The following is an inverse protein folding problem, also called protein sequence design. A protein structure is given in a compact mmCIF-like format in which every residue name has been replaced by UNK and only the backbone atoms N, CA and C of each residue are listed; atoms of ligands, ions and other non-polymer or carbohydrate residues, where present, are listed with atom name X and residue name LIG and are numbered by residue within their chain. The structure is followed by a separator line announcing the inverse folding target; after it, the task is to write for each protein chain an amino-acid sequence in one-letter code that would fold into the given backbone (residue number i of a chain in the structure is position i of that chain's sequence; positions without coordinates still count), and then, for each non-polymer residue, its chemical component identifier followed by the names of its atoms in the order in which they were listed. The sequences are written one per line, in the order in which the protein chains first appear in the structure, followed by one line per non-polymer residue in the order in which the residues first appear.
data_IF_406108346784
#
_entry.id   IF_406108346784
#
_cell.length_a   1.000
_cell.length_b   1.000
_cell.length_c   1.000
_cell.angle_alpha   90.00
_cell.angle_beta   90.00
_cell.angle_gamma   90.00
#
_symmetry.space_group_name_H-M   'P 1'
#
loop_
_entity.id
_entity.type
_entity.pdbx_description
1 polymer ?
#
# COMPACT_ATOMS: atom_id res chain seq x y z
N UNK A 1 -18.99 -13.60 10.78
CA UNK A 1 -18.45 -12.77 9.53
C UNK A 1 -17.25 -12.19 10.58
N UNK A 2 -16.38 -11.84 9.36
CA UNK A 2 -15.09 -11.04 9.80
C UNK A 2 -15.73 -9.35 10.32
N UNK A 3 -14.94 -8.89 11.31
CA UNK A 3 -15.57 -7.50 11.90
C UNK A 3 -14.46 -6.84 11.53
N UNK A 4 -14.14 -5.40 11.30
CA UNK A 4 -13.81 -4.85 10.69
C UNK A 4 -13.82 -2.94 11.71
N UNK A 5 -12.66 -2.67 12.01
CA UNK A 5 -12.30 -1.44 12.11
C UNK A 5 -11.13 -0.67 11.61
N UNK A 6 -11.64 0.58 10.90
CA UNK A 6 -10.28 1.31 10.16
C UNK A 6 -10.48 2.50 10.45
N UNK A 7 -9.04 3.24 10.46
CA UNK A 7 -8.95 4.28 11.01
C UNK A 7 -7.94 4.79 9.98
N UNK A 8 -7.83 6.08 9.24
CA UNK A 8 -6.40 6.49 8.80
C UNK A 8 -6.62 8.36 9.17
N UNK A 9 -6.01 8.58 8.91
CA UNK A 9 -5.19 10.32 8.84
C UNK A 9 -3.74 10.77 8.52
N UNK A 10 -3.86 11.94 7.64
CA UNK A 10 -2.43 12.00 7.63
C UNK A 10 -1.55 12.49 8.68
N UNK A 11 -1.65 12.61 9.61
CA UNK A 11 -0.98 12.99 11.08
C UNK A 11 -1.45 14.41 11.66
N UNK A 12 0.03 15.43 12.20
CA UNK A 12 -0.19 16.36 12.14
C UNK A 12 0.24 17.20 11.90
N UNK A 13 1.44 16.71 10.62
CA UNK A 13 2.58 17.11 9.93
C UNK A 13 2.13 17.73 8.16
N UNK A 14 1.60 16.31 7.73
CA UNK A 14 1.10 16.11 6.49
C UNK A 14 -0.03 17.06 6.00
N UNK A 15 -0.02 17.54 4.53
CA UNK A 15 -0.79 18.26 4.32
C UNK A 15 -1.90 17.28 3.49
N UNK A 16 -1.53 16.28 3.43
CA UNK A 16 -2.16 15.00 2.34
C UNK A 16 -2.17 13.60 3.29
N UNK A 17 -2.82 12.94 2.66
CA UNK A 17 -3.11 11.59 3.17
C UNK A 17 -2.64 10.71 1.74
N UNK A 18 -1.11 10.06 1.52
CA UNK A 18 -0.70 9.33 0.88
C UNK A 18 -1.01 7.57 1.14
N UNK A 19 -1.30 7.53 2.30
CA UNK A 19 -2.12 6.42 2.43
C UNK A 19 -3.27 5.34 2.06
N UNK A 20 -3.40 4.59 1.69
CA UNK A 20 -4.12 3.37 1.08
C UNK A 20 -4.64 2.44 1.59
N UNK A 21 -6.09 2.09 2.67
CA UNK A 21 -6.37 0.72 2.49
C UNK A 21 -7.39 0.31 1.97
N UNK A 22 -7.97 -1.61 2.37
CA UNK A 22 -8.72 -1.49 1.49
C UNK A 22 -9.09 -2.78 2.17
N UNK A 23 -10.16 -3.35 2.55
CA UNK A 23 -11.26 -4.45 2.64
C UNK A 23 -11.64 -5.05 2.42
N UNK A 24 -12.10 -6.87 2.13
CA UNK A 24 -13.43 -7.07 1.33
C UNK A 24 -13.75 -8.97 1.30
N UNK A 25 -14.69 -8.89 0.97
CA UNK A 25 -14.61 -10.45 1.05
C UNK A 25 -14.17 -10.91 -0.31
N UNK A 26 -13.84 -12.14 -1.10
CA UNK A 26 -12.93 -12.44 -2.13
C UNK A 26 -13.72 -14.26 -2.13
N UNK A 27 -13.50 -14.68 -3.38
CA UNK A 27 -13.24 -15.99 -3.57
C UNK A 27 -12.69 -17.15 -2.86
N UNK A 28 -11.31 -16.38 -2.22
CA UNK A 28 -10.09 -16.89 -1.82
C UNK A 28 -10.11 -16.80 0.26
N UNK A 29 -11.37 -15.61 0.51
CA UNK A 29 -11.62 -15.29 2.03
C UNK A 29 -11.67 -14.17 2.12
N UNK A 30 -11.23 -13.85 3.32
CA UNK A 30 -11.75 -11.87 3.55
C UNK A 30 -10.79 -11.55 3.52
N UNK A 31 -10.68 -10.58 2.58
CA UNK A 31 -8.65 -9.58 2.43
C UNK A 31 -8.63 -8.36 3.73
N UNK A 32 -7.81 -8.14 3.33
CA UNK A 32 -7.83 -6.62 4.09
C UNK A 32 -6.01 -6.35 3.64
N UNK A 33 -6.22 -5.17 3.78
CA UNK A 33 -4.63 -4.70 2.45
C UNK A 33 -4.48 -3.14 2.93
N UNK A 34 -3.42 -3.04 3.43
CA UNK A 34 -2.89 -1.33 3.56
C UNK A 34 -1.58 -1.01 2.72
N UNK A 35 -1.50 0.29 2.61
CA UNK A 35 -0.45 0.58 1.44
C UNK A 35 -0.19 2.10 1.96
N UNK A 36 0.99 2.02 2.37
CA UNK A 36 1.52 3.43 1.87
C UNK A 36 2.65 4.06 0.94
N UNK A 37 2.10 4.78 -0.14
CA UNK A 37 2.24 5.22 -0.80
C UNK A 37 3.31 6.44 -1.00
N UNK A 38 4.47 6.43 -1.43
CA UNK A 38 5.98 7.78 -1.93
C UNK A 38 5.22 7.87 -3.30
N UNK A 39 5.83 9.03 -3.43
CA UNK A 39 5.66 10.05 -4.61
C UNK A 39 6.48 11.24 -5.08
N UNK A 40 6.32 12.09 -3.94
CA UNK A 40 6.24 13.24 -4.10
C UNK A 40 4.45 13.90 -4.53
N UNK A 41 4.48 14.71 -4.35
CA UNK A 41 2.72 15.91 -3.55
C UNK A 41 2.20 15.34 -5.00
N UNK A 42 0.95 14.61 -4.02
CA UNK A 42 -0.25 14.25 -5.10
C UNK A 42 -0.33 13.07 -5.36
N UNK A 43 1.21 12.13 -5.59
CA UNK A 43 1.56 11.27 -6.72
C UNK A 43 1.77 9.72 -5.86
N UNK A 44 2.00 10.09 -4.33
CA UNK A 44 1.73 9.01 -3.33
C UNK A 44 0.72 8.16 -3.11
N UNK A 45 -0.45 8.97 -2.58
CA UNK A 45 -1.85 8.37 -3.27
C UNK A 45 -2.64 7.78 -4.42
N UNK A 46 -2.38 8.25 -5.09
CA UNK A 46 -2.07 7.37 -6.61
C UNK A 46 -1.90 6.21 -6.62
N UNK A 47 -0.24 6.13 -5.70
CA UNK A 47 0.25 4.81 -5.94
C UNK A 47 -0.35 3.68 -5.10
N UNK A 48 -0.47 4.19 -3.68
CA UNK A 48 -1.19 3.40 -3.07
C UNK A 48 -2.64 2.92 -3.06
N UNK A 49 -3.73 3.96 -3.62
CA UNK A 49 -4.33 3.62 -4.12
C UNK A 49 -4.67 2.52 -5.08
N UNK A 50 -3.80 2.57 -6.37
CA UNK A 50 -3.22 2.01 -7.65
C UNK A 50 -3.30 0.22 -7.32
N UNK A 51 -2.18 0.29 -6.29
CA UNK A 51 -1.95 -1.17 -5.44
C UNK A 51 -2.81 -1.83 -4.63
N UNK A 52 -3.20 -1.27 -3.75
CA UNK A 52 -5.02 -1.57 -3.38
C UNK A 52 -5.85 -2.55 -4.12
N UNK A 53 -6.31 -1.48 -5.13
CA UNK A 53 -7.03 -1.70 -6.10
C UNK A 53 -6.57 -2.95 -6.69
N UNK A 54 -5.35 -2.93 -7.66
CA UNK A 54 -4.80 -4.11 -8.19
C UNK A 54 -5.07 -5.51 -7.49
N UNK A 55 -4.43 -5.25 -6.03
CA UNK A 55 -4.23 -6.47 -5.50
C UNK A 55 -5.64 -7.13 -5.13
N UNK A 56 -6.40 -6.13 -4.89
CA UNK A 56 -7.92 -6.56 -4.81
C UNK A 56 -8.80 -7.16 -6.04
N UNK A 57 -8.87 -6.27 -6.98
CA UNK A 57 -9.33 -6.93 -8.20
C UNK A 57 -8.27 -8.21 -8.41
N UNK A 58 -7.24 -8.59 -8.44
CA UNK A 58 -6.39 -9.67 -8.82
C UNK A 58 -7.31 -10.95 -7.95
N UNK A 59 -7.10 -10.60 -6.85
CA UNK A 59 -7.35 -11.68 -5.47
C UNK A 59 -9.53 -11.80 -6.29
N UNK A 60 -10.05 -11.07 -6.88
CA UNK A 60 -11.32 -11.88 -6.90
C UNK A 60 -11.43 -12.39 -8.52
N UNK A 61 -10.58 -12.26 -9.71
CA UNK A 61 -10.41 -12.98 -10.88
C UNK A 61 -9.66 -14.06 -10.51
N UNK A 62 -8.63 -14.16 -9.86
CA UNK A 62 -7.46 -14.84 -9.66
C UNK A 62 -8.22 -16.66 -9.79
N UNK A 63 -8.11 -17.44 -10.48
CA UNK A 63 -8.33 -19.09 -10.17
C UNK A 63 -7.63 -19.37 -8.62
N UNK A 64 -8.15 -20.29 -8.25
CA UNK A 64 -7.99 -21.00 -7.01
C UNK A 64 -6.18 -21.97 -7.15
N UNK A 65 -5.66 -21.31 -6.12
CA UNK A 65 -4.21 -21.57 -6.27
C UNK A 65 -3.94 -21.57 -4.63
N UNK A 66 -2.58 -22.64 -4.20
CA UNK A 66 -2.36 -22.08 -3.10
C UNK A 66 -2.18 -20.86 -2.44
N UNK A 67 -2.62 -20.26 -1.52
CA UNK A 67 -2.64 -19.10 -1.15
C UNK A 67 -1.51 -18.12 -0.84
N UNK A 68 -0.38 -18.23 -0.55
CA UNK A 68 0.92 -18.50 -0.44
C UNK A 68 1.14 -18.20 -1.88
N UNK A 69 1.17 -18.82 -3.15
CA UNK A 69 1.46 -18.12 -4.26
C UNK A 69 1.14 -16.88 -4.66
N UNK A 70 -0.56 -17.26 -4.69
CA UNK A 70 -2.01 -16.10 -4.86
C UNK A 70 -1.42 -14.59 -4.32
N UNK A 71 -0.81 -14.41 -3.02
CA UNK A 71 -0.36 -13.31 -2.92
C UNK A 71 0.70 -12.83 -3.45
N UNK A 72 1.73 -13.69 -3.29
CA UNK A 72 2.90 -13.32 -4.65
C UNK A 72 2.64 -13.02 -5.58
N UNK A 73 1.37 -13.89 -6.31
CA UNK A 73 1.49 -13.18 -8.18
C UNK A 73 0.83 -11.73 -7.95
N UNK A 74 -0.01 -11.82 -6.58
CA UNK A 74 -1.12 -10.23 -6.39
C UNK A 74 0.22 -9.50 -6.54
N UNK A 75 0.99 -9.21 -5.63
CA UNK A 75 1.87 -8.23 -5.60
C UNK A 75 2.93 -7.85 -6.38
N UNK A 76 3.49 -9.16 -7.53
CA UNK A 76 3.86 -8.66 -8.49
C UNK A 76 2.95 -8.21 -9.48
N UNK A 77 1.55 -8.68 -9.52
CA UNK A 77 0.56 -7.95 -10.46
C UNK A 77 0.67 -6.46 -9.99
N UNK A 78 0.49 -6.19 -8.71
CA UNK A 78 0.69 -4.90 -8.37
C UNK A 78 1.67 -3.78 -8.94
N UNK A 79 2.91 -4.15 -8.64
CA UNK A 79 4.12 -4.31 -8.55
C UNK A 79 4.13 -3.78 -10.52
N UNK A 80 3.70 -4.15 -11.62
CA UNK A 80 3.62 -4.38 -12.58
C UNK A 80 2.53 -2.95 -13.29
N UNK A 81 1.23 -3.27 -12.66
CA UNK A 81 0.68 -2.06 -13.20
C UNK A 81 1.13 -0.95 -12.63
N UNK A 82 1.75 -0.56 -11.38
CA UNK A 82 2.42 0.74 -11.17
C UNK A 82 3.32 0.70 -12.03
N UNK A 83 4.59 0.01 -12.77
CA UNK A 83 5.14 0.23 -13.48
C UNK A 83 4.60 0.61 -14.63
N UNK A 84 3.57 0.43 -15.11
CA UNK A 84 2.91 0.66 -16.38
C UNK A 84 2.62 1.72 -16.72
N UNK A 85 1.57 2.17 -14.85
CA UNK A 85 1.18 3.59 -14.70
C UNK A 85 2.23 4.59 -14.77
N UNK A 86 3.61 4.39 -14.70
CA UNK A 86 5.07 5.27 -14.80
C UNK A 86 4.74 5.60 -15.83
N UNK A 87 4.74 4.73 -16.92
CA UNK A 87 5.09 5.15 -18.31
C UNK A 87 3.99 6.04 -18.97
N UNK A 88 3.07 5.74 -18.42
CA UNK A 88 1.81 6.46 -19.10
C UNK A 88 1.70 8.03 -18.90
N UNK A 89 2.55 8.10 -17.48
CA UNK A 89 2.62 9.62 -17.16
C UNK A 89 4.02 9.55 -16.45
N UNK A 90 4.47 10.51 -16.95
CA UNK A 90 6.18 11.22 -16.94
C UNK A 90 6.12 11.97 -15.13
N UNK A 91 5.04 12.72 -15.10
CA UNK A 91 5.16 12.80 -13.65
C UNK A 91 5.12 11.99 -12.44
N UNK A 92 4.51 10.72 -12.98
CA UNK A 92 4.84 9.78 -11.89
C UNK A 92 6.03 9.29 -11.57
N UNK A 93 7.59 9.51 -12.28
CA UNK A 93 8.46 8.82 -12.48
C UNK A 93 9.19 8.04 -10.98
N UNK A 94 8.55 8.40 -10.27
CA UNK A 94 8.96 8.23 -8.78
C UNK A 94 8.08 7.56 -7.59
N UNK A 95 6.94 7.34 -8.47
CA UNK A 95 5.95 6.17 -7.80
C UNK A 95 6.02 5.07 -7.50
N UNK A 96 6.34 4.85 -6.03
CA UNK A 96 6.55 3.70 -5.15
C UNK A 96 5.37 3.47 -4.03
N UNK A 97 4.68 2.07 -3.47
CA UNK A 97 4.22 2.29 -2.17
C UNK A 97 4.86 0.99 -1.87
N UNK A 98 4.46 0.78 -0.43
CA UNK A 98 4.38 -0.23 0.72
C UNK A 98 3.34 -1.38 0.41
N UNK A 99 3.17 -2.61 0.50
CA UNK A 99 2.23 -3.00 1.03
C UNK A 99 1.88 -4.11 2.04
N UNK A 100 0.69 -4.23 2.67
CA UNK A 100 1.13 -5.33 3.73
C UNK A 100 -0.70 -5.78 3.06
N UNK A 101 -0.69 -7.34 3.12
CA UNK A 101 -2.01 -7.52 2.80
C UNK A 101 -2.15 -9.21 3.88
N UNK A 102 -3.10 -9.40 4.49
CA UNK A 102 -3.99 -10.23 5.12
C UNK A 102 -5.01 -10.94 4.12
N UNK A 103 -5.30 -12.38 4.20
CA UNK A 103 -5.89 -12.95 3.56
C UNK A 103 -6.22 -14.28 4.97
N UNK A 104 -7.97 -13.81 5.07
CA UNK A 104 -8.26 -14.77 6.70
C UNK A 104 -9.21 -15.31 5.26
N UNK A 105 -8.53 -17.41 5.77
CA UNK A 105 -9.08 -18.12 5.37
C UNK A 105 -9.17 -19.40 6.28
N UNK A 106 -10.28 -19.79 6.70
CA UNK A 106 -10.73 -20.89 7.60
C UNK A 106 -10.29 -20.31 9.34
N UNK A 107 -9.33 -21.09 9.59
CA UNK A 107 -8.61 -20.82 10.81
C UNK A 107 -7.17 -20.34 10.54
N UNK A 108 -6.55 -19.54 9.55
CA UNK A 108 -5.42 -19.13 8.69
C UNK A 108 -5.66 -18.01 8.64
N UNK A 109 -4.40 -16.82 9.05
CA UNK A 109 -3.96 -15.64 7.60
C UNK A 109 -2.84 -15.97 6.69
N UNK A 110 -3.08 -16.22 6.07
CA UNK A 110 -1.96 -15.49 5.29
C UNK A 110 -1.32 -14.08 4.75
N UNK A 111 -0.16 -13.99 5.18
CA UNK A 111 0.59 -12.35 5.10
C UNK A 111 1.18 -12.51 4.47
N UNK A 112 1.08 -11.03 3.34
CA UNK A 112 2.69 -10.95 2.43
C UNK A 112 2.16 -9.31 2.67
N UNK A 113 3.60 -9.04 2.55
CA UNK A 113 3.59 -7.82 2.16
C UNK A 113 5.63 -7.30 2.03
N UNK A 114 5.21 -6.14 1.13
CA UNK A 114 6.43 -5.48 0.53
C UNK A 114 6.43 -3.92 1.06
N UNK A 115 7.88 -3.87 1.38
CA UNK A 115 8.05 -2.46 2.20
C UNK A 115 8.59 -3.23 4.01
N UNK A 116 7.89 -1.85 4.50
CA UNK A 116 7.76 -1.48 5.78
C UNK A 116 6.37 -1.47 6.80
N UNK A 117 5.45 -1.25 5.43
CA UNK A 117 3.89 -1.64 6.74
C UNK A 117 3.67 -2.77 7.00
N UNK A 118 3.00 -2.75 8.05
CA UNK A 118 3.31 -4.44 9.07
C UNK A 118 2.16 -4.62 9.48
N UNK A 119 2.63 -6.17 9.78
CA UNK A 119 1.06 -6.77 10.79
C UNK A 119 1.12 -7.45 11.79
N UNK A 120 0.07 -7.66 12.82
CA UNK A 120 0.64 -8.00 14.00
C UNK A 120 -0.67 -8.97 14.43
N UNK A 121 -0.22 -9.47 15.19
CA UNK A 121 -1.63 -10.36 15.83
C UNK A 121 -1.47 -10.56 16.88
N UNK A 122 -2.61 -9.84 17.92
CA UNK A 122 -3.11 -9.59 19.24
C UNK A 122 -3.16 -10.80 19.78
N UNK A 123 -2.85 -11.47 20.79
CA UNK A 123 -3.28 -12.86 21.53
C UNK A 123 -3.21 -12.59 22.66
N UNK A 124 -3.86 -12.77 24.08
CA UNK A 124 -4.33 -12.60 25.59
C UNK A 124 -3.13 -11.71 25.89
N UNK A 125 -1.81 -11.43 26.29
CA UNK A 125 -1.25 -11.02 26.50
C UNK A 125 0.17 -10.49 25.74
N UNK A 126 -0.23 -10.59 24.24
CA UNK A 126 0.84 -10.68 23.66
C UNK A 126 0.43 -9.91 22.12
N UNK A 127 1.64 -8.71 21.75
CA UNK A 127 1.67 -8.35 20.22
C UNK A 127 2.38 -9.27 19.33
N UNK A 128 2.06 -10.21 18.69
CA UNK A 128 3.18 -10.65 17.99
C UNK A 128 3.85 -10.00 16.58
N UNK A 129 4.44 -9.66 15.92
CA UNK A 129 4.83 -8.72 14.65
C UNK A 129 4.64 -10.25 14.22
N UNK A 130 4.28 -9.84 12.69
CA UNK A 130 4.23 -10.68 11.73
C UNK A 130 5.37 -10.81 10.09
N UNK A 131 5.45 -9.46 10.38
CA UNK A 131 5.95 -8.99 9.26
C UNK A 131 7.60 -8.54 9.65
N UNK A 132 8.38 -8.62 8.42
CA UNK A 132 9.97 -8.17 8.56
C UNK A 132 9.82 -6.95 8.05
N UNK A 133 10.38 -5.89 8.18
CA UNK A 133 10.41 -4.69 7.69
C UNK A 133 11.37 -4.89 6.26
N UNK A 134 11.16 -4.34 4.94
CA UNK A 134 12.17 -4.38 4.30
C UNK A 134 13.14 -2.78 3.93
N UNK A 135 13.66 -2.77 5.20
CA UNK A 135 13.71 -1.23 5.41
C UNK A 135 15.88 -1.41 5.51
N UNK A 136 16.81 -0.38 5.36
CA UNK A 136 17.97 -0.85 5.36
C UNK A 136 18.92 -0.39 6.99
N UNK A 137 17.81 -0.46 7.86
CA UNK A 137 17.76 -0.54 9.57
C UNK A 137 17.50 -1.90 9.77
N UNK A 138 16.75 -2.85 9.27
CA UNK A 138 15.86 -3.82 9.82
C UNK A 138 17.21 -5.17 8.93
N UNK A 139 18.11 -4.28 7.97
CA UNK A 139 19.24 -5.43 7.17
C UNK A 139 20.78 -4.95 8.45
N UNK A 140 20.59 -4.48 8.82
CA UNK A 140 21.68 -3.38 9.80
C UNK A 140 21.61 -4.51 10.89
N UNK A 141 20.14 -4.86 11.48
CA UNK A 141 20.19 -5.49 12.62
C UNK A 141 20.36 -7.29 12.56
N UNK A 142 19.66 -7.57 10.95
CA UNK A 142 19.85 -9.07 11.28
C UNK A 142 21.16 -9.40 10.83
N UNK A 143 22.30 -8.49 10.06
CA UNK A 143 23.71 -8.49 10.60
C UNK A 143 24.52 -8.49 11.19
N UNK A 144 23.57 -7.45 12.62
CA UNK A 144 24.52 -7.33 14.01
C UNK A 144 25.29 -6.18 13.97
N UNK A 145 25.09 -5.55 12.53
CA UNK A 145 25.75 -4.22 12.80
C UNK A 145 25.29 -2.84 13.46
N UNK A 146 24.44 -3.21 13.85
CA UNK A 146 23.26 -2.28 14.65
C UNK A 146 22.44 -2.93 15.89
N UNK A 147 22.24 -2.66 17.14
CA UNK A 147 21.37 -3.09 18.39
C UNK A 147 19.43 -2.58 17.75
N UNK A 148 19.01 -3.10 17.96
CA UNK A 148 17.42 -2.78 18.61
C UNK A 148 17.50 -1.12 18.98
N UNK A 149 18.04 -0.84 19.97
CA UNK A 149 17.79 0.58 20.28
C UNK A 149 18.69 1.66 19.24
N UNK A 150 19.53 1.56 18.64
CA UNK A 150 20.10 1.87 17.51
C UNK A 150 19.51 1.76 16.37
N UNK A 151 18.07 0.95 15.31
CA UNK A 151 18.34 1.09 14.48
C UNK A 151 16.61 2.12 15.33
N UNK A 152 16.14 1.92 16.00
CA UNK A 152 14.80 3.12 16.42
C UNK A 152 15.14 4.85 15.90
N UNK A 153 16.63 4.86 16.43
CA UNK A 153 17.31 6.28 16.05
C UNK A 153 18.53 6.48 14.92
N UNK A 154 18.24 5.56 14.08
CA UNK A 154 18.94 5.74 13.45
C UNK A 154 18.50 6.48 12.25
N UNK A 155 19.44 7.76 11.37
CA UNK A 155 19.36 8.41 10.56
C UNK A 155 18.52 8.20 9.19
N UNK A 156 18.69 6.74 8.37
CA UNK A 156 18.53 6.05 7.29
C UNK A 156 17.26 5.29 8.07
N UNK A 157 16.20 5.09 9.22
CA UNK A 157 15.27 4.46 9.51
C UNK A 157 14.00 4.36 8.73
N UNK A 158 14.17 5.28 7.83
CA UNK A 158 12.68 5.30 6.70
C UNK A 158 13.38 5.05 4.76
N UNK A 159 14.57 4.54 5.18
CA UNK A 159 15.14 3.99 3.78
C UNK A 159 14.87 2.84 3.54
N UNK A 160 14.07 2.42 3.00
CA UNK A 160 13.42 1.10 2.37
C UNK A 160 14.50 0.53 1.06
N UNK A 161 14.82 -0.64 1.46
CA UNK A 161 15.25 -1.53 0.62
C UNK A 161 14.40 -2.23 -0.47
N UNK A 162 13.29 -2.39 -0.52
CA UNK A 162 12.72 -3.14 -1.53
C UNK A 162 10.92 -1.83 -0.98
N UNK A 163 10.19 -1.61 -2.23
CA UNK A 163 8.87 -1.65 -2.42
C UNK A 163 8.38 -1.57 -3.92
N UNK A 164 7.19 -1.78 -4.31
CA UNK A 164 6.34 -1.67 -5.22
C UNK A 164 6.83 -0.65 -6.09
N UNK A 165 7.19 -0.66 -7.39
CA UNK A 165 7.17 -0.17 -8.73
C UNK A 165 8.32 0.59 -9.07
N UNK A 166 9.21 -0.63 -8.48
CA UNK A 166 10.57 -0.51 -9.00
C UNK A 166 10.75 -1.54 -10.46
N UNK A 167 12.16 -1.10 -10.93
CA UNK A 167 12.40 -1.78 -11.91
C UNK A 167 12.86 -3.20 -11.66
N UNK A 168 13.45 -3.46 -10.63
CA UNK A 168 13.79 -4.36 -10.43
C UNK A 168 12.08 -4.71 -9.78
N UNK A 169 12.06 -6.38 -10.23
CA UNK A 169 10.91 -6.94 -9.19
C UNK A 169 10.52 -7.57 -7.76
N UNK A 170 10.14 -7.04 -6.89
CA UNK A 170 10.07 -7.30 -6.14
C UNK A 170 10.14 -8.67 -5.40
N UNK A 171 10.99 -9.10 -4.05
CA UNK A 171 10.49 -10.52 -3.74
C UNK A 171 9.83 -10.42 -2.51
N UNK A 172 8.34 -10.53 -2.53
CA UNK A 172 6.99 -10.62 -1.70
C UNK A 172 7.74 -11.82 -0.15
N UNK A 173 7.73 -11.26 0.90
CA UNK A 173 7.44 -12.12 2.02
C UNK A 173 6.16 -12.81 2.30
N UNK A 174 6.02 -14.03 2.01
CA UNK A 174 4.90 -14.69 2.88
C UNK A 174 4.91 -15.84 3.56
N UNK A 175 3.66 -15.76 4.63
CA UNK A 175 4.00 -17.00 5.55
C UNK A 175 2.06 -17.15 6.13
N UNK A 176 2.35 -17.86 6.38
CA UNK A 176 0.99 -18.32 7.36
C UNK A 176 1.25 -18.40 8.64
N UNK A 177 0.10 -18.14 9.43
CA UNK A 177 -0.54 -17.66 10.62
C UNK A 177 -1.06 -18.65 11.01
N UNK A 178 -1.53 -19.56 12.30
CA UNK A 178 -2.58 -19.97 12.75
C UNK A 178 -3.25 -18.25 13.09
N UNK A 179 -4.71 -18.72 12.70
CA UNK A 179 -6.06 -17.54 13.24
C UNK A 179 -6.67 -18.21 14.34
N UNK A 180 -6.72 -18.61 15.08
CA UNK A 180 -7.46 -18.83 16.65
C UNK A 180 -8.93 -17.70 16.23
N UNK A 181 -10.58 -18.26 16.57
CA UNK A 181 -11.11 -17.53 16.61
C UNK A 181 -11.34 -16.12 17.65
N UNK A 182 -11.82 -14.93 16.80
CA UNK A 182 -11.61 -14.22 17.60
C UNK A 182 -10.34 -13.03 17.98
N UNK A 183 -9.34 -13.44 17.47
CA UNK A 183 -8.35 -13.04 17.15
C UNK A 183 -8.32 -11.92 16.37
N UNK A 184 -7.97 -10.60 17.12
CA UNK A 184 -7.32 -9.40 16.50
C UNK A 184 -5.84 -9.16 15.43
N UNK A 185 -6.20 -9.13 14.43
CA UNK A 185 -5.15 -8.88 13.53
C UNK A 185 -4.90 -7.04 12.83
N UNK A 186 -3.82 -6.68 13.38
CA UNK A 186 -3.78 -5.34 12.80
C UNK A 186 -2.62 -4.83 11.53
N UNK A 187 -3.41 -4.63 10.67
CA UNK A 187 -2.70 -3.73 9.33
C UNK A 187 -2.07 -2.32 9.46
N UNK A 188 -0.80 -1.91 9.52
CA UNK A 188 -0.81 -0.68 9.94
C UNK A 188 0.23 0.29 9.00
N UNK A 189 0.45 1.19 8.77
CA UNK A 189 1.66 2.03 7.99
C UNK A 189 2.71 2.26 9.24
N UNK A 190 3.91 2.81 8.57
CA UNK A 190 4.82 3.01 9.61
C UNK A 190 4.45 4.11 10.81
N UNK A 191 4.20 5.28 10.04
CA UNK A 191 3.26 6.19 10.95
C UNK A 191 2.63 5.76 12.35
N UNK A 192 1.64 5.11 12.30
CA UNK A 192 1.54 4.14 13.47
C UNK A 192 2.81 3.77 14.21
N UNK A 193 3.63 2.40 13.68
CA UNK A 193 4.62 1.72 14.77
C UNK A 193 5.85 2.58 14.81
N UNK A 194 6.21 3.92 14.48
CA UNK A 194 7.01 4.63 14.41
C UNK A 194 7.11 5.57 15.60
N UNK A 195 5.63 5.23 16.15
CA UNK A 195 4.86 6.52 17.04
C UNK A 195 4.23 5.64 18.56
N UNK A 196 4.07 4.48 18.23
CA UNK A 196 3.33 3.63 19.45
C UNK A 196 4.09 2.47 19.35
N UNK A 197 4.32 2.09 20.93
CA UNK A 197 5.29 0.55 21.16
C UNK A 197 4.27 -0.55 20.62
N UNK A 198 4.42 -1.12 20.67
CA UNK A 198 3.91 -2.73 21.12
C UNK A 198 2.79 -2.63 22.18
N UNK A 199 2.96 -2.46 23.38
CA UNK A 199 2.45 -2.26 24.63
C UNK A 199 1.52 -1.45 24.59
N UNK A 200 1.67 0.07 23.94
CA UNK A 200 0.67 0.69 24.32
C UNK A 200 -0.41 0.35 22.70
N UNK A 201 -0.48 -0.29 21.90
CA UNK A 201 -0.39 -0.73 20.67
C UNK A 201 -1.75 -1.97 21.28
N UNK A 202 -1.18 -2.89 22.05
CA UNK A 202 -1.80 -4.59 22.57
C UNK A 202 -2.58 -3.55 24.35
N UNK A 203 -2.71 -2.28 24.71
CA UNK A 203 -3.20 -1.97 25.20
C UNK A 203 -5.21 -1.55 25.30
N UNK A 204 -4.26 -0.56 23.97
CA UNK A 204 -5.54 -0.06 23.18
C UNK A 204 -6.64 -1.55 22.11
N UNK A 205 -6.13 -2.80 22.39
CA UNK A 205 -6.44 -3.58 21.39
C UNK A 205 -7.05 -4.37 22.69
N UNK A 206 -6.57 -4.21 23.85
CA UNK A 206 -7.39 -5.44 24.94
C UNK A 206 -8.62 -5.01 25.29
N UNK A 207 -8.36 -3.82 25.49
CA UNK A 207 -9.79 -2.74 25.97
C UNK A 207 -10.69 -3.32 25.39
N UNK A 208 -11.88 -3.38 26.06
CA UNK A 208 -12.93 -4.25 26.04
C UNK A 208 -14.03 -3.57 26.24
N UNK A 209 -13.86 -2.72 25.86
CA UNK A 209 -14.79 -1.61 26.46
C UNK A 209 -15.00 -0.40 24.94
N UNK A 210 -14.00 -0.85 24.34
CA UNK A 210 -13.69 -0.37 22.80
C UNK A 210 -14.65 -1.16 21.65
N UNK A 211 -14.84 -0.65 20.53
CA UNK A 211 -15.13 -1.02 19.61
C UNK A 211 -14.35 -1.46 18.34
N UNK A 212 -14.32 -2.29 17.57
CA UNK A 212 -13.07 -2.08 16.45
C UNK A 212 -12.94 -1.08 15.78
N UNK A 213 -13.70 0.05 15.51
CA UNK A 213 -13.63 1.40 15.60
C UNK A 213 -12.97 1.87 16.39
N UNK A 214 -13.25 1.85 17.54
CA UNK A 214 -13.25 2.72 18.65
C UNK A 214 -11.24 2.83 18.69
N UNK A 215 -11.14 1.01 18.61
CA UNK A 215 -9.58 1.26 18.78
C UNK A 215 -8.96 1.30 17.44
N UNK A 216 -9.57 1.33 16.39
CA UNK A 216 -8.67 1.88 15.53
C UNK A 216 -8.44 4.06 15.46
N UNK A 217 -9.71 4.44 16.09
CA UNK A 217 -9.65 5.89 16.19
C UNK A 217 -8.53 6.06 17.17
N UNK A 218 -8.22 5.09 18.08
CA UNK A 218 -7.83 5.65 20.02
C UNK A 218 -6.29 5.45 19.14
N UNK A 219 -5.76 4.72 18.69
CA UNK A 219 -4.55 4.20 18.39
C UNK A 219 -4.31 5.51 17.34
N UNK A 220 -4.68 5.64 16.42
CA UNK A 220 -5.07 6.91 15.54
C UNK A 220 -4.73 8.51 16.36
N UNK A 221 -5.46 8.53 17.47
CA UNK A 221 -5.32 9.80 18.12
C UNK A 221 -3.87 9.65 19.29
N UNK A 222 -3.57 9.00 19.19
CA UNK A 222 -2.55 8.24 20.06
C UNK A 222 -1.19 8.46 19.44
N UNK A 223 -1.15 8.16 18.32
CA UNK A 223 0.07 8.28 17.10
C UNK A 223 0.01 9.87 17.34
N UNK A 224 -1.21 10.79 16.98
CA UNK A 224 -1.09 12.00 16.56
C UNK A 224 -0.35 13.05 17.82
N UNK A 225 -0.76 12.36 19.31
CA UNK A 225 -0.42 12.45 20.42
C UNK A 225 1.16 12.59 20.30
N UNK A 226 2.00 11.59 19.94
CA UNK A 226 3.23 10.98 19.91
C UNK A 226 3.76 11.92 18.79
N UNK A 227 3.29 12.63 18.04
CA UNK A 227 4.01 13.57 17.19
C UNK A 227 3.21 13.48 15.37
N UNK A 228 2.63 12.80 15.10
CA UNK A 228 2.09 12.51 13.97
C UNK A 228 2.44 13.07 13.00
N UNK A 229 4.03 12.58 12.41
CA UNK A 229 5.13 13.20 11.76
C UNK A 229 4.91 12.53 10.28
N UNK A 230 3.98 11.75 9.88
CA UNK A 230 3.65 10.78 9.00
C UNK A 230 2.34 10.46 9.16
N UNK A 231 1.78 10.02 7.56
CA UNK A 231 0.64 9.61 7.77
C UNK A 231 0.41 8.10 8.44
N UNK A 232 -1.10 8.19 8.76
CA UNK A 232 -1.72 6.87 9.74
C UNK A 232 -2.60 6.58 9.88
N UNK A 233 -2.03 5.26 9.35
CA UNK A 233 -3.45 4.04 8.90
C UNK A 233 -3.39 2.83 10.00
N UNK A 234 -4.65 2.13 10.37
CA UNK A 234 -4.66 1.40 10.83
C UNK A 234 -5.91 0.90 10.46
N UNK A 235 -6.01 -0.52 10.30
CA UNK A 235 -6.81 -1.61 9.64
C UNK A 235 -6.69 -3.18 10.35
N UNK A 236 -7.99 -3.05 11.36
CA UNK A 236 -8.09 -3.99 12.86
C UNK A 236 -9.16 -5.19 11.78
N UNK A 237 -8.74 -6.49 11.91
CA UNK A 237 -9.45 -7.59 11.18
C UNK A 237 -9.96 -8.40 12.34
N UNK A 238 -10.99 -8.61 13.14
CA UNK A 238 -11.57 -9.77 13.68
C UNK A 238 -11.70 -11.04 13.16
N UNK A 239 -11.26 -12.02 13.59
CA UNK A 239 -11.51 -13.36 12.68
C UNK A 239 -12.54 -13.49 13.49
N UNK A 240 -13.14 -14.56 12.91
CA UNK A 240 -14.75 -14.99 13.08
C UNK A 240 -15.09 -16.23 14.59
N UNK A 241 -15.83 -15.46 15.27
CA UNK A 241 -15.90 -16.95 16.40
C UNK A 241 -15.98 -17.55 15.65
N UNK A 242 -15.78 -19.14 15.82
CA UNK A 242 -15.30 -20.15 15.65
C UNK A 242 -16.80 -20.45 15.07
N UNK A 243 -16.38 -20.89 13.75
CA UNK A 243 -18.13 -21.19 12.61
C UNK A 243 -18.11 -22.84 13.80
N UNK A 244 -18.98 -22.99 14.21
CA UNK A 244 -19.56 -24.29 14.48
C UNK A 244 -19.47 -25.04 13.19
N UNK A 245 -18.19 -26.22 13.65
CA UNK A 245 -18.10 -26.97 12.58
C UNK A 245 -19.80 -27.42 12.66
N UNK A 246 -20.13 -27.15 11.00
CA UNK A 246 -21.15 -27.97 10.27
C UNK A 246 -20.68 -29.29 10.39
N UNK A 247 -20.64 -30.02 11.65
CA UNK A 247 -20.76 -31.30 11.32
C UNK A 247 -21.91 -31.64 10.52
N UNK A 248 -22.07 -30.93 9.06
CA UNK A 248 -22.90 -32.06 8.05
C UNK A 248 -22.17 -32.95 8.48
N UNK A 249 -23.19 -33.87 9.22
CA UNK A 249 -23.59 -35.07 9.22
C UNK A 249 -25.36 -34.63 8.92
N UNK A 250 -24.78 -34.26 7.05
CA UNK A 250 -26.35 -34.93 6.64
C UNK A 250 -26.15 -36.28 7.07
N UNK A 251 -27.18 -37.00 7.47
CA UNK A 251 -27.83 -38.18 7.29
C UNK A 251 -27.44 -38.23 5.89
N UNK A 252 -26.79 -38.80 5.50
CA UNK A 252 -26.36 -39.70 3.44
C UNK A 252 -27.71 -40.92 3.57
N UNK A 253 -29.01 -41.22 4.48
CA UNK A 253 -30.26 -41.86 3.45
C UNK A 253 -29.53 -42.19 2.29
N UNK A 254 -28.66 -43.37 2.83
CA UNK A 254 -28.48 -44.45 1.41
C UNK A 254 -29.94 -44.56 0.90
N UNK A 255 -30.32 -44.41 -0.04
CA UNK A 255 -31.37 -45.12 -0.75
C UNK A 255 -31.55 -46.43 -0.22
N UNK A 256 -32.88 -46.75 0.37
CA UNK A 256 -32.45 -48.33 0.88
C UNK A 256 -32.41 -49.57 -0.12
N UNK A 257 -30.94 -50.77 0.00
CA UNK A 257 -30.09 -51.31 -0.88
C UNK A 257 -30.93 -51.76 -1.95
N UNK A 258 -31.98 -51.94 -1.96
CA UNK A 258 -33.20 -52.51 -2.92
C UNK A 258 -33.50 -51.27 -4.14
N UNK A 259 -33.37 -50.53 -3.71
CA UNK A 259 -33.24 -49.20 -5.42
C UNK A 259 -31.70 -49.37 -5.93
N UNK A 260 -30.98 -49.50 -5.49
CA UNK A 260 -29.36 -49.67 -6.16
C UNK A 260 -29.60 -51.45 -7.17
N UNK A 261 -30.23 -52.53 -6.24
CA UNK A 261 -30.30 -53.53 -7.10
C UNK A 261 -31.63 -53.81 -8.16
N UNK A 262 -32.50 -52.46 -7.97
CA UNK A 262 -33.51 -52.44 -9.18
C UNK A 262 -33.73 -51.96 -9.97
N UNK A 263 -32.51 -50.53 -9.92
CA UNK A 263 -31.95 -49.62 -11.15
C UNK A 263 -30.62 -50.64 -11.77
N UNK A 264 -29.81 -51.52 -11.45
CA UNK A 264 -29.44 -52.58 -12.49
C UNK A 264 -29.77 -53.60 -12.92
N UNK A 265 -30.94 -54.25 -12.78
CA UNK A 265 -31.79 -55.35 -13.09
C UNK A 265 -32.42 -54.68 -14.38
N UNK A 266 -33.02 -53.43 -14.04
CA UNK A 266 -33.73 -52.13 -15.15
C UNK A 266 -32.63 -52.00 -16.60
N UNK A 267 -31.22 -51.69 -15.95
CA UNK A 267 -30.47 -51.50 -17.25
C UNK A 267 -30.32 -52.77 -18.29
N UNK A 268 -30.17 -53.95 -17.63
CA UNK A 268 -30.09 -55.46 -18.29
C UNK A 268 -30.96 -55.53 -18.76
N UNK A 269 -32.15 -55.44 -18.21
CA UNK A 269 -33.76 -55.69 -19.07
C UNK A 269 -33.59 -54.92 -20.26
N UNK A 270 -33.62 -53.36 -20.72
CA UNK A 270 -33.30 -52.46 -20.93
C UNK A 270 -32.20 -53.09 -22.48
N UNK A 271 -30.90 -53.06 -22.28
CA UNK A 271 -30.19 -53.43 -22.88
C UNK A 271 -30.67 -54.99 -23.78
N UNK A 272 -31.30 -55.51 -23.04
CA UNK A 272 -31.58 -57.24 -23.72
C UNK A 272 -32.92 -56.88 -24.58
N UNK A 273 -33.65 -56.04 -24.33
CA UNK A 273 -34.97 -55.80 -25.10
C UNK A 273 -34.46 -55.03 -26.30
N UNK A 274 -33.49 -53.45 -26.26
CA UNK A 274 -32.61 -53.49 -27.31
C UNK A 274 -31.92 -54.21 -28.48
N UNK A 275 -31.35 -55.21 -27.68
CA UNK A 275 -30.44 -56.26 -28.49
C UNK A 275 -31.71 -57.28 -29.72
N UNK A 276 -33.24 -57.80 -28.99
CA UNK A 276 -33.85 -58.34 -29.52
C UNK A 276 -34.26 -57.64 -30.42
N UNK A 277 -34.77 -56.31 -30.27
CA UNK A 277 -35.33 -55.59 -31.52
C UNK A 277 -33.99 -55.15 -32.48
N UNK A 278 -33.01 -54.67 -32.10
CA UNK A 278 -32.10 -54.58 -33.17
C UNK A 278 -31.20 -55.97 -33.77
N UNK A 279 -31.62 -56.73 -33.26
CA UNK A 279 -30.85 -58.04 -33.84
C UNK A 279 -31.77 -59.01 -35.15
N UNK A 280 -32.21 -58.24 -35.61
CA UNK A 280 -33.37 -58.52 -36.97
C UNK A 280 -33.18 -57.82 -38.25
N UNK A 281 -32.11 -57.55 -38.58
CA UNK A 281 -32.25 -57.34 -39.87
C UNK A 281 -30.89 -57.87 -40.97
N UNK A 282 -30.85 -58.71 -42.06
CA UNK A 282 -29.96 -59.80 -42.90
C UNK A 282 -29.05 -58.88 -43.45
N UNK A 283 -27.73 -59.83 -43.82
CA UNK A 283 -26.76 -58.91 -44.48
C UNK A 283 -26.92 -59.58 -45.84
N UNK A 284 -25.97 -58.57 -46.87
CA UNK A 284 -25.41 -59.16 -48.19
C UNK A 284 -23.61 -59.76 -48.08
N UNK A 285 -23.14 -60.61 -48.54
CA UNK A 285 -21.65 -60.72 -48.78
C UNK A 285 -22.00 -60.07 -50.40
N UNK A 286 -20.69 -61.05 -50.92
CA UNK A 286 -18.82 -60.07 -50.40
C UNK A 286 -18.55 -60.05 -51.69
N UNK A 287 -17.61 -59.14 -51.95
CA UNK A 287 -16.27 -59.17 -52.55
C UNK A 287 -14.62 -58.70 -52.63
N UNK A 288 -13.89 -59.73 -52.24
CA UNK A 288 -12.50 -59.39 -52.73
C UNK A 288 -11.50 -58.45 -52.59
N UNK A 289 -10.90 -58.73 -51.18
CA UNK A 289 -8.98 -59.01 -51.31
C UNK A 289 -8.37 -58.26 -52.61
N UNK A 290 -7.47 -57.43 -52.08
CA UNK A 290 -5.81 -57.41 -52.62
C UNK A 290 -5.41 -56.02 -52.67
N UNK A 291 -4.59 -55.68 -52.42
CA UNK A 291 -3.13 -56.02 -51.62
C UNK A 291 -2.69 -55.53 -50.71
N UNK A 292 -1.88 -56.02 -49.87
CA UNK A 292 -1.07 -55.10 -48.66
C UNK A 292 0.70 -54.53 -49.10
N UNK A 293 0.72 -53.73 -48.58
CA UNK A 293 2.07 -53.69 -47.80
C UNK A 293 2.95 -52.44 -47.76
N UNK A 294 3.74 -51.86 -47.06
CA UNK A 294 4.23 -51.72 -45.69
C UNK A 294 4.62 -50.40 -45.50
N UNK A 295 5.17 -50.29 -44.33
CA UNK A 295 5.72 -48.73 -43.23
C UNK A 295 7.43 -48.82 -43.75
N UNK A 296 7.61 -47.84 -43.80
CA UNK A 296 8.98 -47.45 -43.26
C UNK A 296 9.60 -45.48 -44.23
N UNK A 297 9.90 -44.88 -43.27
CA UNK A 297 10.73 -44.43 -41.93
C UNK A 297 10.73 -42.94 -42.30
N UNK A 298 10.90 -42.06 -41.21
CA UNK A 298 11.67 -41.55 -40.77
C UNK A 298 13.01 -40.77 -41.73
N UNK A 299 13.39 -39.68 -40.81
CA UNK A 299 14.06 -38.40 -41.20
C UNK A 299 13.85 -37.06 -41.11
N UNK A 300 13.79 -36.39 -40.60
CA UNK A 300 14.33 -34.88 -41.10
C UNK A 300 14.66 -34.66 -42.43
N UNK A 301 14.77 -33.48 -42.78
CA UNK A 301 15.29 -32.58 -43.48
C UNK A 301 14.27 -30.89 -43.27
N UNK A 302 15.31 -30.23 -43.27
CA UNK A 302 14.87 -28.67 -43.01
C UNK A 302 15.58 -28.74 -44.38
N UNK A 303 14.75 -27.64 -45.20
CA UNK A 303 15.32 -26.41 -46.55
C UNK A 303 14.17 -25.53 -46.42
N UNK A 304 14.56 -24.31 -46.50
CA UNK A 304 14.07 -22.85 -47.11
C UNK A 304 13.21 -22.58 -47.40
N UNK A 305 12.93 -21.71 -47.00
CA UNK A 305 12.35 -20.06 -48.16
C UNK A 305 10.97 -20.22 -48.27
N UNK A 306 10.14 -19.17 -48.00
CA UNK A 306 9.71 -18.02 -49.01
C UNK A 306 8.53 -17.13 -48.21
N UNK A 307 8.92 -16.49 -48.69
CA UNK A 307 8.56 -14.67 -48.50
C UNK A 307 7.03 -14.74 -48.55
N UNK A 308 6.23 -14.70 -47.58
CA UNK A 308 5.04 -14.21 -48.20
C UNK A 308 3.92 -13.00 -46.89
N UNK A 309 3.64 -11.75 -47.77
CA UNK A 309 3.08 -10.44 -46.49
C UNK A 309 1.87 -10.37 -46.18
N UNK A 310 2.39 -10.06 -44.69
CA UNK A 310 1.40 -9.62 -43.60
C UNK A 310 0.75 -8.21 -43.86
N UNK A 311 -0.74 -8.89 -43.83
CA UNK A 311 -1.65 -7.36 -44.10
C UNK A 311 -1.82 -6.72 -42.68
N UNK A 312 -1.86 -5.37 -42.70
CA UNK A 312 -2.05 -4.50 -41.53
C UNK A 312 -3.10 -5.06 -40.59
N UNK A 313 -3.32 -5.48 -39.09
CA UNK A 313 -4.61 -5.95 -38.40
C UNK A 313 -4.90 -4.12 -38.15
N UNK A 314 -6.20 -3.70 -38.10
CA UNK A 314 -7.06 -2.61 -37.74
C UNK A 314 -7.15 -2.50 -36.38
N UNK A 315 -7.04 -1.39 -35.74
CA UNK A 315 -7.31 -0.92 -34.59
C UNK A 315 -8.83 -1.76 -33.87
N UNK A 316 -8.58 -2.60 -32.80
CA UNK A 316 -9.87 -2.75 -32.19
C UNK A 316 -9.59 -1.70 -30.57
N UNK A 317 -11.27 -1.15 -30.33
CA UNK A 317 -11.23 -0.20 -29.04
C UNK A 317 -11.20 -1.15 -27.97
N UNK A 318 -10.20 -1.10 -26.87
CA UNK A 318 -10.40 -1.31 -25.84
C UNK A 318 -11.72 -0.61 -25.08
N UNK A 319 -12.38 -1.64 -25.01
CA UNK A 319 -13.58 -1.17 -23.49
C UNK A 319 -13.20 -0.72 -22.70
N UNK A 320 -14.15 0.20 -22.28
CA UNK A 320 -13.38 1.05 -21.01
C UNK A 320 -13.98 -0.10 -19.52
N UNK A 321 -13.57 -0.11 -18.48
CA UNK A 321 -14.24 -0.98 -17.82
C UNK A 321 -15.52 -0.85 -16.96
N UNK A 322 -16.21 -1.59 -16.23
CA UNK A 322 -17.55 -1.24 -15.91
C UNK A 322 -17.43 -0.63 -14.10
N UNK A 323 -18.30 0.65 -14.80
CA UNK A 323 -18.56 1.84 -13.70
C UNK A 323 -19.54 1.35 -12.67
N UNK A 324 -19.38 -0.34 -11.60
CA UNK A 324 -20.24 -0.61 -10.53
C UNK A 324 -18.92 -0.78 -10.11
N UNK A 325 -18.05 -0.18 -8.98
CA UNK A 325 -17.49 -0.80 -8.08
C UNK A 325 -18.04 0.22 -6.35
N UNK A 326 -18.40 -0.74 -5.36
CA UNK A 326 -19.31 -0.58 -4.27
C UNK A 326 -18.38 1.27 -3.50
N UNK A 327 -19.34 1.88 -3.40
CA UNK A 327 -18.91 3.03 -2.83
C UNK A 327 -17.74 3.31 -1.92
N UNK A 328 -16.98 4.21 -1.93
CA UNK A 328 -15.84 4.11 -1.18
C UNK A 328 -15.84 4.66 0.15
N UNK A 329 -15.62 4.26 1.38
CA UNK A 329 -16.14 4.71 2.70
C UNK A 329 -15.91 6.32 2.68
N UNK A 330 -16.35 7.18 2.81
CA UNK A 330 -16.56 8.18 3.35
C UNK A 330 -15.47 8.84 5.00
N UNK A 331 -14.76 9.90 4.19
CA UNK A 331 -13.83 10.68 5.55
C UNK A 331 -15.15 11.38 6.21
N UNK A 332 -15.26 10.47 8.04
CA UNK A 332 -15.72 11.36 8.60
C UNK A 332 -15.90 13.04 8.51
N UNK A 333 -16.89 13.66 8.57
CA UNK A 333 -17.25 14.95 8.90
C UNK A 333 -16.20 15.31 10.02
N UNK A 334 -15.52 16.88 10.54
CA UNK A 334 -15.29 17.24 11.53
C UNK A 334 -15.99 17.09 12.57
N UNK A 335 -16.23 17.01 14.00
CA UNK A 335 -16.61 17.26 15.40
C UNK A 335 -17.10 18.94 15.52
N UNK A 336 -18.55 19.36 15.04
CA UNK A 336 -18.67 20.67 15.38
C UNK A 336 -18.19 21.11 17.26
N UNK A 337 -17.54 21.92 17.07
CA UNK A 337 -16.99 22.59 18.31
C UNK A 337 -18.05 23.67 19.00
N UNK A 338 -18.23 23.13 20.71
CA UNK A 338 -19.40 24.00 20.82
C UNK A 338 -18.57 25.51 21.21
N UNK A 339 -19.13 26.38 21.06
CA UNK A 339 -18.84 27.65 21.16
C UNK A 339 -18.09 28.30 23.15
N UNK A 340 -16.97 28.74 22.49
CA UNK A 340 -16.21 29.02 23.70
C UNK A 340 -16.95 30.67 24.81
N UNK A 341 -17.15 30.67 25.67
CA UNK A 341 -16.64 32.12 26.64
C UNK A 341 -15.77 31.98 27.67
N UNK A 342 -15.49 32.90 28.11
CA UNK A 342 -13.99 33.33 28.16
C UNK A 342 -13.44 33.13 29.71
N UNK A 343 -12.08 32.68 29.58
CA UNK A 343 -11.06 33.00 30.49
C UNK A 343 -10.74 32.48 32.17
N UNK A 344 -10.15 32.14 32.43
CA UNK A 344 -9.44 32.12 33.94
C UNK A 344 -7.76 31.33 33.60
N UNK A 345 -6.71 32.31 33.94
CA UNK A 345 -5.28 31.99 33.65
C UNK A 345 -4.73 30.65 34.60
N UNK A 346 -3.88 29.96 33.90
CA UNK A 346 -2.65 29.23 34.19
C UNK A 346 -1.49 29.44 33.91
N UNK A 347 -0.86 29.86 34.46
CA UNK A 347 0.67 30.26 33.89
C UNK A 347 1.72 29.10 33.75
N UNK A 348 2.31 28.85 33.04
CA UNK A 348 3.05 27.85 32.60
C UNK A 348 3.94 28.84 31.80
N UNK A 349 5.52 28.73 32.47
CA UNK A 349 6.99 29.52 32.16
C UNK A 349 7.06 28.69 30.83
N UNK A 350 7.31 29.13 29.30
CA UNK A 350 7.93 28.69 28.44
C UNK A 350 9.13 29.28 28.37
N UNK A 351 10.31 28.68 28.23
CA UNK A 351 11.51 29.57 27.97
C UNK A 351 11.97 29.79 26.93
N UNK A 352 12.08 30.84 26.59
CA UNK A 352 12.23 31.72 25.44
C UNK A 352 13.70 31.24 24.86
N UNK A 353 13.94 30.64 24.08
CA UNK A 353 15.02 30.78 23.11
C UNK A 353 15.02 31.80 21.76
N UNK A 354 15.96 32.69 21.67
CA UNK A 354 15.61 33.94 20.45
C UNK A 354 16.15 32.74 19.71
N UNK A 355 14.99 32.62 18.75
CA UNK A 355 14.62 32.50 17.25
C UNK A 355 15.61 32.74 16.50
N UNK A 356 16.81 32.17 15.83
CA UNK A 356 17.43 32.76 14.39
C UNK A 356 16.61 32.86 13.01
N UNK A 357 16.51 34.20 12.34
CA UNK A 357 15.79 34.64 11.55
C UNK A 357 16.61 34.89 10.42
N UNK A 358 15.66 34.34 9.49
CA UNK A 358 16.47 34.84 8.31
C UNK A 358 15.68 36.06 7.14
N UNK A 359 16.19 36.98 6.73
CA UNK A 359 15.43 37.84 5.60
C UNK A 359 15.67 37.15 4.78
N UNK A 360 13.98 37.42 3.96
CA UNK A 360 13.62 37.24 2.94
C UNK A 360 13.05 38.39 2.15
N UNK A 361 13.52 38.47 0.70
CA UNK A 361 12.81 39.38 0.07
C UNK A 361 11.58 38.83 -0.82
N UNK A 362 10.42 39.16 -0.56
CA UNK A 362 8.88 38.86 -1.35
C UNK A 362 9.36 39.20 -2.90
N UNK A 363 9.23 38.50 -3.93
CA UNK A 363 8.94 38.48 -4.87
C UNK A 363 7.56 38.42 -5.64
N UNK A 364 7.90 38.81 -7.29
CA UNK A 364 6.61 38.71 -7.84
C UNK A 364 5.94 37.71 -8.04
N UNK A 365 4.68 37.20 -7.61
CA UNK A 365 3.90 36.27 -7.60
C UNK A 365 4.28 35.51 -6.13
N UNK A 366 4.87 36.12 -5.37
CA UNK A 366 4.99 35.35 -4.01
C UNK A 366 3.52 35.61 -3.13
N UNK A 367 3.15 34.72 -2.27
CA UNK A 367 2.01 34.50 -1.55
C UNK A 367 2.64 33.57 -0.04
N UNK A 368 2.04 33.93 1.10
CA UNK A 368 2.18 33.79 2.34
C UNK A 368 2.40 31.80 2.65
N UNK A 369 1.48 31.82 1.57
CA UNK A 369 1.82 30.11 1.68
C UNK A 369 2.99 29.42 0.86
N UNK A 370 3.21 29.90 -0.10
CA UNK A 370 4.40 30.12 -0.68
C UNK A 370 5.59 30.04 0.09
N UNK A 371 5.90 31.20 0.79
CA UNK A 371 6.91 31.55 1.46
C UNK A 371 7.25 30.09 2.59
N UNK A 372 6.09 30.00 3.42
CA UNK A 372 5.51 29.69 4.72
C UNK A 372 6.11 27.99 3.93
N UNK A 373 5.46 27.38 2.76
CA UNK A 373 6.03 25.71 1.96
C UNK A 373 7.48 25.63 1.79
N UNK A 374 8.44 26.83 1.07
CA UNK A 374 9.25 26.77 1.16
C UNK A 374 10.68 26.69 2.36
N UNK A 375 9.93 27.41 3.10
CA UNK A 375 11.05 27.60 4.23
C UNK A 375 10.54 26.40 5.07
N UNK A 376 9.56 25.71 5.21
CA UNK A 376 9.25 25.21 6.09
C UNK A 376 8.29 25.35 7.61
N UNK A 377 8.09 26.70 6.92
CA UNK A 377 7.17 26.90 8.56
C UNK A 377 5.65 27.08 8.24
N UNK A 378 5.36 27.76 9.72
CA UNK A 378 3.80 27.84 9.25
C UNK A 378 3.43 29.47 9.51
N UNK A 379 2.34 29.28 8.10
CA UNK A 379 1.57 30.78 7.42
C UNK A 379 1.55 31.55 9.00
N UNK A 380 0.59 30.96 10.09
CA UNK A 380 0.27 31.70 11.38
C UNK A 380 1.90 32.00 12.00
N UNK A 381 2.52 31.33 12.21
CA UNK A 381 4.39 31.55 12.98
C UNK A 381 4.57 32.63 11.93
N UNK A 382 4.64 32.82 10.45
CA UNK A 382 5.09 33.98 9.71
C UNK A 382 4.37 34.74 10.12
N UNK A 383 3.31 35.12 10.04
CA UNK A 383 2.53 36.34 10.22
C UNK A 383 2.61 36.57 11.94
N UNK A 384 2.67 36.15 12.83
CA UNK A 384 3.09 36.64 13.90
C UNK A 384 4.01 37.20 13.94
N UNK A 385 5.45 36.17 13.33
CA UNK A 385 6.67 37.28 13.18
C UNK A 385 7.10 38.51 12.56
N UNK A 386 5.98 39.06 11.55
CA UNK A 386 5.82 39.61 10.76
C UNK A 386 5.17 40.79 10.98
N UNK A 387 4.59 40.39 11.72
CA UNK A 387 2.91 41.72 12.19
C UNK A 387 2.32 41.62 10.99
N UNK A 388 1.66 40.62 10.38
CA UNK A 388 1.13 40.54 8.99
C UNK A 388 -0.59 40.65 9.03
N UNK A 389 -1.34 41.08 8.45
CA UNK A 389 -2.75 40.82 8.71
C UNK A 389 -3.35 39.42 8.26
N UNK A 390 -4.15 39.12 8.45
CA UNK A 390 -4.76 37.77 8.52
C UNK A 390 -5.06 37.80 6.59
N UNK A 391 -4.91 38.60 6.39
CA UNK A 391 -5.22 38.65 4.72
C UNK A 391 -3.86 38.40 4.17
N UNK A 392 -3.86 38.03 2.75
CA UNK A 392 -2.24 37.76 1.88
C UNK A 392 -2.24 38.46 1.21
N UNK A 393 -1.63 39.96 1.63
CA UNK A 393 -1.76 40.86 0.75
C UNK A 393 -0.01 41.39 0.46
N UNK A 394 0.51 40.07 0.35
CA UNK A 394 1.94 40.60 0.45
C UNK A 394 2.20 41.37 -0.45
N UNK A 395 3.47 42.37 -1.04
CA UNK A 395 4.30 43.09 -1.71
C UNK A 395 5.49 42.74 -2.34
N UNK A 396 5.38 42.57 -3.65
CA UNK A 396 6.96 42.40 -4.02
C UNK A 396 8.11 43.81 -3.79
N UNK A 397 9.20 43.35 -3.02
CA UNK A 397 10.07 43.82 -2.34
C UNK A 397 10.34 43.89 -0.72
N UNK A 398 8.96 43.70 -0.29
CA UNK A 398 8.84 43.82 0.86
C UNK A 398 9.97 42.32 1.59
N UNK A 399 10.04 43.05 2.78
CA UNK A 399 11.42 42.16 3.64
C UNK A 399 10.57 41.64 4.77
N UNK A 400 10.71 39.79 4.90
CA UNK A 400 9.97 39.26 5.79
C UNK A 400 11.44 38.99 6.92
N UNK A 401 10.90 38.62 8.00
CA UNK A 401 11.98 37.67 8.98
C UNK A 401 11.31 36.40 9.02
N UNK A 402 12.00 35.60 8.71
CA UNK A 402 11.79 33.81 8.58
C UNK A 402 12.91 33.15 9.61
N UNK A 403 11.73 32.34 10.23
CA UNK A 403 12.45 31.56 11.61
C UNK A 403 13.40 30.27 10.83
N UNK A 404 14.73 30.42 11.01
CA UNK A 404 15.53 29.08 10.83
C UNK A 404 16.10 28.80 11.45
N UNK A 405 16.99 27.10 12.02
CA UNK A 405 17.58 26.87 12.90
C UNK A 405 19.55 27.72 12.53
N UNK A 406 19.64 27.86 11.38
CA UNK A 406 21.19 28.60 11.10
C UNK A 406 20.91 28.84 9.75
N UNK A 407 21.67 29.81 9.65
CA UNK A 407 22.17 30.34 8.05
C UNK A 407 23.04 29.75 7.95
N UNK A 408 23.98 28.85 6.97
CA UNK A 408 25.14 28.22 6.45
C UNK A 408 25.08 29.13 5.07
N UNK A 409 26.82 29.22 5.09
CA UNK A 409 27.59 30.34 3.61
C UNK A 409 28.14 28.63 2.91
N UNK A 410 27.86 27.80 2.20
CA UNK A 410 28.65 27.28 1.55
C UNK A 410 29.10 27.56 -0.51
N UNK A 411 29.65 26.86 -0.98
CA UNK A 411 30.47 27.29 -2.06
C UNK A 411 30.50 26.17 -2.45
N UNK A 412 29.65 26.02 -3.93
CA UNK A 412 29.41 25.00 -4.23
C UNK A 412 30.48 24.22 -5.37
N UNK A 413 30.97 22.88 -5.36
CA UNK A 413 31.96 22.31 -5.39
C UNK A 413 31.86 21.21 -6.55
N UNK A 414 32.69 20.61 -7.46
CA UNK A 414 32.39 20.35 -8.55
C UNK A 414 31.60 18.54 -8.02
N UNK A 415 30.61 18.51 -8.83
CA UNK A 415 29.50 17.63 -8.77
C UNK A 415 28.55 17.93 -7.64
N UNK A 416 28.50 18.74 -7.04
CA UNK A 416 27.02 19.28 -6.17
C UNK A 416 25.52 20.18 -6.64
N UNK A 417 24.68 19.54 -6.66
CA UNK A 417 23.62 20.08 -7.21
C UNK A 417 22.81 20.97 -5.89
N UNK A 418 21.97 21.43 -6.40
CA UNK A 418 20.36 21.57 -5.29
C UNK A 418 20.27 21.22 -3.88
N UNK A 419 19.88 19.86 -4.86
CA UNK A 419 19.19 18.52 -4.10
C UNK A 419 19.89 18.13 -2.36
N UNK A 420 21.62 17.71 -3.58
CA UNK A 420 22.76 17.37 -2.75
C UNK A 420 23.09 18.15 -1.19
N UNK A 421 23.10 19.86 -1.62
CA UNK A 421 22.91 20.33 -0.79
C UNK A 421 21.70 20.67 0.14
N UNK A 422 20.47 20.37 -0.24
CA UNK A 422 19.31 20.43 0.58
C UNK A 422 19.56 19.24 1.55
N UNK A 423 19.56 18.36 1.33
CA UNK A 423 20.14 16.69 1.90
C UNK A 423 20.96 17.35 2.98
N UNK A 424 22.49 17.79 2.34
CA UNK A 424 23.27 18.03 3.12
C UNK A 424 23.19 19.11 4.52
N UNK A 425 22.64 19.92 4.16
CA UNK A 425 22.16 21.23 4.99
C UNK A 425 20.48 21.23 6.03
N UNK A 426 20.26 20.06 5.82
CA UNK A 426 18.51 19.25 6.12
C UNK A 426 17.73 20.51 5.62
N UNK A 427 18.09 20.85 4.88
CA UNK A 427 16.75 22.48 4.31
C UNK A 427 15.84 21.65 2.68
N UNK A 428 15.35 22.55 2.27
CA UNK A 428 14.48 22.15 1.06
C UNK A 428 15.53 22.81 -0.52
N UNK A 429 15.36 22.28 -1.58
CA UNK A 429 15.71 23.01 -2.71
C UNK A 429 15.53 24.08 -3.09
N UNK A 430 14.07 24.71 -2.87
CA UNK A 430 13.45 25.59 -2.59
C UNK A 430 13.66 26.42 -1.74
N UNK A 431 13.75 26.51 -0.19
CA UNK A 431 14.71 27.44 0.28
C UNK A 431 15.69 27.87 -0.08
N UNK A 432 16.94 27.09 -0.48
CA UNK A 432 17.80 27.43 -1.37
C UNK A 432 17.71 28.45 -2.26
N UNK A 433 16.91 27.93 -2.90
CA UNK A 433 16.69 29.15 -4.22
C UNK A 433 16.23 29.97 -3.86
N UNK A 434 15.19 30.20 -3.26
CA UNK A 434 14.48 31.55 -3.19
C UNK A 434 15.96 32.18 -1.74
N UNK A 435 16.69 31.88 -0.79
CA UNK A 435 17.44 32.52 -0.33
C UNK A 435 18.42 33.05 -1.16
N UNK A 436 18.80 32.69 -2.54
CA UNK A 436 19.48 33.06 -3.12
C UNK A 436 19.46 33.56 -4.74
N UNK A 437 17.93 34.19 -4.44
CA UNK A 437 17.88 34.36 -6.09
C UNK A 437 17.78 33.49 -7.61
N UNK A 438 17.90 32.30 -6.94
CA UNK A 438 17.96 31.41 -8.16
C UNK A 438 16.51 30.84 -8.95
N UNK A 439 16.55 31.02 -9.96
CA UNK A 439 15.42 30.83 -10.75
C UNK A 439 15.37 29.45 -11.72
N UNK A 440 16.81 29.00 -11.88
CA UNK A 440 16.84 27.30 -12.56
C UNK A 440 17.41 26.61 -11.81
N UNK A 441 17.87 25.44 -11.67
CA UNK A 441 18.11 24.77 -10.87
C UNK A 441 19.97 24.50 -11.07
N UNK A 442 20.27 25.17 -11.85
CA UNK A 442 21.54 25.23 -12.62
C UNK A 442 22.42 25.92 -11.78
N UNK A 443 23.48 25.67 -10.84
CA UNK A 443 24.26 25.76 -9.61
C UNK A 443 25.74 25.99 -10.24
N UNK A 444 26.41 27.22 -10.52
CA UNK A 444 27.89 26.92 -10.96
C UNK A 444 29.23 26.59 -9.80
N UNK A 445 30.03 25.91 -9.98
CA UNK A 445 31.25 25.17 -9.57
C UNK A 445 31.87 26.88 -8.95
N UNK A 446 31.89 27.17 -7.99
CA UNK A 446 32.81 28.63 -7.26
C UNK A 446 31.50 29.24 -6.53
N UNK A 447 30.36 29.08 -6.86
CA UNK A 447 29.04 30.34 -6.41
C UNK A 447 28.83 29.56 -5.18
N UNK A 448 29.18 31.47 -4.34
CA UNK A 448 28.28 31.30 -2.83
C UNK A 448 26.85 31.36 -2.88
N UNK A 449 26.51 30.04 -1.89
CA UNK A 449 25.19 30.18 -1.35
C UNK A 449 24.66 30.26 0.27
N UNK A 450 23.83 30.86 0.37
CA UNK A 450 22.96 31.68 1.84
C UNK A 450 22.38 29.95 1.85
N UNK A 451 22.36 29.21 2.74
CA UNK A 451 21.46 27.79 2.71
C UNK A 451 20.89 28.25 4.46
N UNK A 452 19.59 28.71 4.36
CA UNK A 452 19.08 28.60 5.63
C UNK A 452 18.42 27.61 6.11
N UNK A 453 18.73 26.92 7.30
CA UNK A 453 18.59 25.24 7.60
C UNK A 453 17.20 25.94 8.72
N UNK A 454 15.86 24.74 7.73
CA UNK A 454 14.90 25.16 8.39
C UNK A 454 14.69 24.30 9.46
N UNK A 455 13.65 24.71 10.20
CA UNK A 455 12.91 23.66 11.30
C UNK A 455 12.20 22.87 10.58
N UNK A 456 12.79 21.36 10.51
CA UNK A 456 11.98 20.34 10.21
C UNK A 456 11.42 19.74 11.44
#
# INVERSE_FOLDING_TARGET
MVEVGFATHPGRIRSHNEDYAYHGPTPHGYVGIVCDGMGGHEAGEVAARLVAETLYTFLQEAPPTPPEDLLREALLAANHRLLLYRQEHPEAKNLGSTAVIALLQKNHAFIAHVGDSRAYLARKNELTLLTEDDSLVQQMLTSGLISAEQALRHPQKNVLTQCLGQETPPNPHVHRVALPARSLLLLCTDGLSNLLSKEEILAVLQDRSLSLQKKCDELIEKANQNGGYDNITALLLQAPAKSATFVGSMPFKLPPLRYLIGGAIALVVIGLLVWVFAGRKKAPTPKEEGDVIVLSDDSLQADTSNVSTLPPAEGGEVPAPPSDLPTPLPSSPPAEAPPSKPASEARTKSASTKATTFEYTVRKGDNLTRIAQAFSVSQSELRRLNALPDKDDLKAGQKLKIPVQAVHTHIVQKGENLSSLARKYHTTTEAIRRANGIEEEKIRIGQKLHIPVVKR
#
